data_IF_722366485495
#
_entry.id   IF_722366485495
#
_cell.length_a   1.000
_cell.length_b   1.000
_cell.length_c   1.000
_cell.angle_alpha   90.00
_cell.angle_beta   90.00
_cell.angle_gamma   90.00
#
_symmetry.space_group_name_H-M   'P 1'
#
loop_
_entity.id
_entity.type
_entity.pdbx_description
1 polymer ?
#
# COMPACT_ATOMS: atom_id res chain seq x y z
N UNK A 1 -26.46 40.86 -47.92
CA UNK A 1 -25.43 41.26 -47.06
C UNK A 1 -25.76 39.59 -46.00
N UNK A 2 -24.15 39.27 -45.77
CA UNK A 2 -23.20 39.39 -45.40
C UNK A 2 -23.76 39.60 -43.93
N UNK A 3 -23.43 39.26 -42.61
CA UNK A 3 -21.97 38.96 -42.08
C UNK A 3 -23.10 38.24 -40.99
N UNK A 4 -22.72 37.13 -40.06
CA UNK A 4 -21.28 37.12 -39.10
C UNK A 4 -21.25 35.34 -38.54
N UNK A 5 -20.65 34.52 -39.00
CA UNK A 5 -19.31 34.12 -37.81
C UNK A 5 -19.68 33.92 -36.29
N UNK A 6 -19.89 32.74 -35.04
CA UNK A 6 -19.01 32.48 -35.00
C UNK A 6 -18.99 30.72 -34.73
N UNK A 7 -18.33 29.78 -34.25
CA UNK A 7 -18.46 28.23 -34.18
C UNK A 7 -17.64 27.88 -32.73
N UNK A 8 -17.76 26.73 -32.39
CA UNK A 8 -16.53 26.23 -31.51
C UNK A 8 -17.57 24.76 -30.74
N UNK A 9 -17.20 23.41 -31.67
CA UNK A 9 -17.66 21.67 -30.85
C UNK A 9 -17.00 21.33 -31.85
N UNK A 10 -15.24 21.24 -32.33
CA UNK A 10 -15.38 20.13 -32.82
C UNK A 10 -13.48 20.19 -32.73
N UNK A 11 -12.76 20.33 -31.68
CA UNK A 11 -11.05 19.30 -31.91
C UNK A 11 -10.76 19.10 -30.85
N UNK A 12 -10.88 18.00 -30.37
CA UNK A 12 -10.01 17.07 -29.40
C UNK A 12 -10.12 15.91 -29.43
N UNK A 13 -9.71 15.38 -31.06
CA UNK A 13 -9.53 13.85 -31.63
C UNK A 13 -8.41 14.33 -32.76
N UNK A 14 -7.21 14.23 -32.11
CA UNK A 14 -5.85 14.85 -33.45
C UNK A 14 -4.52 14.82 -32.42
N UNK A 15 -4.19 14.38 -31.44
CA UNK A 15 -3.19 14.12 -30.44
C UNK A 15 -2.53 13.19 -30.42
N UNK A 16 -2.72 11.84 -30.65
CA UNK A 16 -2.10 10.37 -30.62
C UNK A 16 -1.40 10.18 -31.94
N UNK A 17 -1.55 10.77 -33.11
CA UNK A 17 -1.06 10.55 -34.30
C UNK A 17 0.64 11.02 -34.83
N UNK A 18 1.37 11.27 -33.90
CA UNK A 18 2.76 12.15 -34.20
C UNK A 18 4.17 12.11 -33.41
N UNK A 19 4.42 10.69 -33.19
CA UNK A 19 6.05 10.85 -32.61
C UNK A 19 6.66 9.06 -32.77
N UNK A 20 5.71 8.53 -33.98
CA UNK A 20 6.57 7.22 -34.31
C UNK A 20 7.49 7.76 -35.90
N UNK A 21 8.76 8.31 -35.71
CA UNK A 21 9.76 7.88 -36.95
C UNK A 21 11.08 9.12 -36.77
N UNK A 22 11.89 8.45 -36.53
CA UNK A 22 13.33 8.26 -36.52
C UNK A 22 14.25 7.96 -35.49
N UNK A 23 14.85 6.64 -36.09
CA UNK A 23 15.91 6.41 -36.21
C UNK A 23 16.26 5.08 -36.43
N UNK A 24 16.89 4.61 -37.91
CA UNK A 24 17.31 3.54 -38.43
C UNK A 24 18.61 4.07 -38.76
N UNK A 25 19.78 3.33 -38.30
CA UNK A 25 20.73 3.45 -39.35
C UNK A 25 20.58 1.94 -40.00
N UNK A 26 20.78 2.56 -41.75
CA UNK A 26 20.71 1.43 -43.18
C UNK A 26 22.02 0.94 -42.92
N UNK A 27 22.06 -0.36 -43.85
CA UNK A 27 22.82 -1.13 -44.10
C UNK A 27 23.03 -1.98 -45.03
N UNK A 28 23.16 -1.97 -46.06
CA UNK A 28 22.52 -2.49 -47.67
C UNK A 28 23.18 -4.04 -47.47
N UNK A 29 22.20 -4.91 -48.52
CA UNK A 29 23.15 -6.47 -48.67
C UNK A 29 24.52 -6.73 -49.38
N UNK A 30 25.12 -7.59 -48.90
CA UNK A 30 25.82 -8.36 -49.67
C UNK A 30 26.14 -10.19 -49.80
N UNK A 31 25.38 -10.04 -51.34
CA UNK A 31 25.60 -11.78 -52.03
C UNK A 31 26.32 -12.30 -51.37
N UNK A 32 26.40 -13.30 -50.78
CA UNK A 32 27.43 -14.49 -50.69
C UNK A 32 27.41 -15.83 -51.32
N UNK A 33 27.52 -16.47 -52.36
CA UNK A 33 27.40 -17.49 -53.05
C UNK A 33 27.14 -18.34 -52.30
N UNK A 34 25.73 -19.47 -52.68
CA UNK A 34 25.80 -20.91 -52.32
C UNK A 34 27.38 -21.69 -53.21
N UNK A 35 27.93 -22.06 -51.34
CA UNK A 35 28.60 -23.54 -52.18
C UNK A 35 27.89 -24.67 -51.74
N UNK A 36 27.49 -25.76 -52.81
CA UNK A 36 26.96 -26.70 -51.99
C UNK A 36 27.92 -27.48 -51.48
N UNK A 37 28.04 -27.98 -49.91
CA UNK A 37 28.50 -29.85 -49.52
C UNK A 37 28.38 -29.60 -48.31
N UNK A 38 27.88 -30.50 -47.98
CA UNK A 38 27.50 -31.68 -46.98
C UNK A 38 26.13 -32.12 -46.20
N UNK A 39 25.15 -32.53 -45.95
CA UNK A 39 24.34 -33.08 -45.51
C UNK A 39 24.82 -34.05 -44.12
N UNK A 40 24.83 -34.13 -42.99
CA UNK A 40 25.67 -34.97 -42.09
C UNK A 40 25.46 -34.46 -40.69
N UNK A 41 24.41 -35.24 -39.83
CA UNK A 41 24.50 -35.30 -38.57
C UNK A 41 23.63 -34.23 -37.59
N UNK A 42 22.31 -34.16 -37.81
CA UNK A 42 21.53 -33.88 -36.08
C UNK A 42 22.69 -34.45 -35.16
N UNK A 43 23.68 -34.16 -34.23
CA UNK A 43 23.51 -34.07 -32.96
C UNK A 43 22.39 -34.22 -32.07
N UNK A 44 22.16 -34.61 -31.42
CA UNK A 44 21.31 -34.78 -29.84
C UNK A 44 22.85 -34.16 -29.52
N UNK A 45 22.85 -33.11 -28.69
CA UNK A 45 23.33 -32.65 -27.29
C UNK A 45 23.42 -33.41 -26.50
N UNK A 46 24.07 -34.39 -26.02
CA UNK A 46 24.00 -34.75 -24.72
C UNK A 46 25.39 -34.05 -24.21
N UNK A 47 24.53 -33.62 -22.60
CA UNK A 47 25.71 -33.25 -21.68
C UNK A 47 26.54 -34.57 -21.08
N UNK A 48 27.41 -35.21 -21.58
CA UNK A 48 27.99 -36.21 -21.10
C UNK A 48 29.01 -35.26 -20.11
N UNK A 49 28.64 -36.13 -18.81
CA UNK A 49 29.24 -35.86 -17.63
C UNK A 49 30.69 -36.24 -17.45
N UNK A 50 31.76 -35.93 -17.33
CA UNK A 50 33.46 -36.31 -17.58
C UNK A 50 33.17 -37.62 -16.15
N UNK A 51 34.18 -38.63 -17.15
CA UNK A 51 34.28 -40.05 -16.54
C UNK A 51 35.74 -40.02 -15.68
N UNK A 52 35.53 -38.90 -15.43
CA UNK A 52 37.38 -38.74 -15.09
C UNK A 52 37.20 -38.10 -13.65
N UNK A 53 37.54 -38.80 -12.29
CA UNK A 53 37.38 -38.61 -10.87
C UNK A 53 38.21 -37.32 -10.72
N UNK A 54 37.37 -36.59 -10.30
CA UNK A 54 38.15 -35.36 -9.76
C UNK A 54 39.03 -35.70 -7.94
N UNK A 55 40.21 -35.41 -7.66
CA UNK A 55 40.92 -35.81 -6.71
C UNK A 55 41.18 -34.68 -6.00
N UNK A 56 41.22 -33.79 -6.34
CA UNK A 56 41.64 -32.13 -5.82
C UNK A 56 40.86 -32.20 -4.27
N UNK A 57 41.68 -31.84 -3.03
CA UNK A 57 41.58 -31.23 -1.94
C UNK A 57 40.94 -29.91 -2.03
N UNK A 58 40.51 -29.49 -1.16
CA UNK A 58 40.33 -27.78 -1.25
C UNK A 58 40.91 -27.48 0.94
N UNK A 59 41.39 -26.38 0.15
CA UNK A 59 41.71 -25.74 2.04
C UNK A 59 41.18 -24.48 1.71
N UNK A 60 41.11 -23.68 3.16
CA UNK A 60 40.66 -22.25 2.91
C UNK A 60 42.05 -21.63 3.54
N UNK A 61 42.53 -20.85 2.57
CA UNK A 61 43.54 -19.72 2.98
C UNK A 61 42.93 -18.51 3.35
N UNK A 62 42.56 -18.06 3.98
CA UNK A 62 41.82 -17.07 4.49
C UNK A 62 40.43 -16.53 3.71
N UNK A 63 40.53 -15.34 2.87
CA UNK A 63 39.59 -14.83 2.19
C UNK A 63 39.66 -15.86 0.94
N UNK A 64 40.77 -16.66 0.18
CA UNK A 64 41.34 -17.52 -0.47
C UNK A 64 40.89 -18.60 -0.43
N UNK A 65 40.26 -19.32 -1.45
CA UNK A 65 40.70 -20.85 -1.64
C UNK A 65 41.19 -21.60 -2.75
N UNK A 66 42.17 -22.65 -2.29
CA UNK A 66 42.68 -23.51 -3.38
C UNK A 66 42.34 -25.04 -3.27
N UNK A 67 42.25 -25.57 -4.86
CA UNK A 67 41.82 -26.65 -5.39
C UNK A 67 43.50 -27.43 -5.17
N UNK A 68 43.72 -28.82 -4.97
CA UNK A 68 45.05 -29.53 -4.71
C UNK A 68 45.01 -30.78 -5.11
N UNK A 69 46.05 -31.36 -6.27
CA UNK A 69 45.38 -32.60 -6.79
C UNK A 69 46.42 -33.08 -6.04
N UNK A 70 45.88 -34.42 -5.28
CA UNK A 70 46.80 -34.96 -4.49
C UNK A 70 47.94 -36.02 -5.53
N UNK A 71 47.42 -35.92 -6.67
CA UNK A 71 48.99 -36.75 -7.43
C UNK A 71 49.51 -35.42 -8.34
N UNK A 72 50.59 -35.70 -8.67
CA UNK A 72 51.48 -34.97 -9.61
C UNK A 72 51.06 -35.06 -10.88
N UNK A 73 51.27 -33.74 -11.52
CA UNK A 73 50.52 -33.84 -13.56
C UNK A 73 51.58 -33.98 -14.52
N UNK A 74 51.83 -34.24 -15.16
CA UNK A 74 53.12 -34.18 -15.94
C UNK A 74 52.39 -33.85 -17.61
N UNK A 75 53.07 -32.93 -17.96
CA UNK A 75 52.34 -32.46 -19.29
C UNK A 75 53.35 -31.76 -19.98
N UNK A 76 53.27 -32.60 -21.39
CA UNK A 76 54.97 -32.54 -22.21
C UNK A 76 55.10 -31.47 -23.25
N UNK A 77 56.06 -31.26 -23.66
CA UNK A 77 56.67 -30.34 -24.81
C UNK A 77 55.33 -30.07 -25.82
N UNK A 78 55.01 -28.98 -26.14
CA UNK A 78 53.64 -28.77 -26.88
C UNK A 78 52.26 -29.47 -26.72
N UNK A 79 51.86 -29.97 -25.37
CA UNK A 79 50.72 -30.71 -25.19
C UNK A 79 50.31 -29.61 -24.14
N UNK A 80 48.67 -29.95 -23.75
CA UNK A 80 47.93 -29.11 -23.23
C UNK A 80 46.85 -30.20 -22.32
N UNK A 81 46.51 -29.85 -21.05
CA UNK A 81 45.88 -30.48 -20.65
C UNK A 81 44.81 -30.01 -20.08
N UNK A 82 42.98 -29.93 -20.05
CA UNK A 82 42.06 -29.92 -19.14
C UNK A 82 41.79 -30.88 -18.31
N UNK A 83 41.72 -30.62 -17.33
CA UNK A 83 41.92 -31.09 -15.92
C UNK A 83 40.00 -30.72 -15.03
N UNK A 84 39.19 -31.51 -14.80
CA UNK A 84 38.35 -31.25 -14.02
C UNK A 84 39.05 -31.80 -12.64
N UNK A 85 38.61 -30.28 -12.10
CA UNK A 85 39.25 -29.91 -10.75
C UNK A 85 37.93 -30.37 -9.42
N UNK A 86 36.72 -30.10 -10.22
CA UNK A 86 35.26 -30.39 -9.19
C UNK A 86 34.64 -31.26 -9.89
N UNK A 87 34.14 -32.68 -9.34
CA UNK A 87 32.93 -33.06 -9.88
C UNK A 87 32.07 -34.00 -8.73
N UNK A 88 31.36 -33.05 -7.92
CA UNK A 88 30.86 -33.55 -6.53
C UNK A 88 29.15 -33.15 -6.88
N UNK A 89 28.31 -34.45 -6.47
CA UNK A 89 26.78 -33.92 -6.20
C UNK A 89 26.38 -32.78 -4.79
N UNK A 90 25.99 -31.95 -5.05
CA UNK A 90 25.34 -31.01 -3.77
C UNK A 90 24.00 -31.81 -3.89
N UNK A 91 23.27 -30.92 -2.57
CA UNK A 91 22.12 -30.80 -2.35
C UNK A 91 21.22 -30.06 -3.44
N UNK A 92 20.49 -30.35 -4.14
CA UNK A 92 19.40 -29.27 -4.87
C UNK A 92 18.10 -29.66 -4.50
N UNK A 93 17.11 -28.73 -4.41
CA UNK A 93 15.59 -28.94 -4.35
C UNK A 93 15.43 -28.02 -5.63
N UNK A 94 14.37 -28.52 -6.86
CA UNK A 94 13.74 -27.54 -7.68
C UNK A 94 12.38 -26.89 -7.14
N UNK A 95 12.37 -25.67 -7.24
CA UNK A 95 11.29 -24.66 -6.95
C UNK A 95 10.64 -23.62 -7.98
N UNK A 96 9.83 -23.04 -7.82
CA UNK A 96 9.17 -21.36 -8.18
C UNK A 96 10.04 -20.45 -7.39
N UNK A 97 10.51 -19.24 -8.02
CA UNK A 97 10.31 -18.22 -6.87
C UNK A 97 9.42 -17.33 -7.61
N UNK A 98 8.30 -16.48 -6.96
CA UNK A 98 7.97 -15.35 -7.10
C UNK A 98 7.94 -13.97 -6.15
N UNK A 99 9.10 -13.42 -6.98
CA UNK A 99 9.66 -12.19 -6.21
C UNK A 99 9.23 -10.78 -6.93
N UNK A 100 8.99 -10.63 -8.05
CA UNK A 100 8.60 -9.56 -8.85
C UNK A 100 7.06 -9.69 -8.77
N UNK A 101 6.49 -8.63 -8.53
CA UNK A 101 5.05 -8.44 -7.84
C UNK A 101 4.24 -7.94 -9.66
N UNK A 102 5.27 -7.57 -10.62
CA UNK A 102 4.54 -7.14 -11.68
C UNK A 102 4.97 -8.05 -13.01
N UNK A 103 5.49 -9.17 -12.50
CA UNK A 103 5.93 -10.44 -13.34
C UNK A 103 4.36 -10.93 -13.28
N UNK A 104 3.86 -11.79 -14.49
CA UNK A 104 2.51 -12.72 -14.27
C UNK A 104 3.05 -14.03 -14.40
N UNK A 105 4.18 -13.99 -14.61
CA UNK A 105 5.02 -15.60 -14.13
C UNK A 105 6.07 -15.73 -13.23
N UNK A 106 6.22 -16.98 -12.70
CA UNK A 106 7.60 -16.81 -11.31
C UNK A 106 8.46 -17.81 -12.37
N UNK A 107 9.90 -17.63 -11.44
CA UNK A 107 10.97 -18.01 -12.52
C UNK A 107 11.10 -19.45 -11.76
N UNK A 108 11.59 -20.57 -12.70
CA UNK A 108 12.51 -21.71 -12.14
C UNK A 108 13.56 -21.69 -11.71
N UNK A 109 13.62 -22.27 -10.69
CA UNK A 109 14.89 -22.15 -9.39
C UNK A 109 15.22 -23.36 -9.10
N UNK A 110 16.41 -23.69 -8.42
CA UNK A 110 16.74 -24.41 -7.84
C UNK A 110 17.60 -23.74 -6.20
N UNK A 111 16.83 -24.54 -5.05
CA UNK A 111 17.23 -24.50 -4.18
C UNK A 111 18.59 -25.40 -3.71
N UNK A 112 19.86 -24.87 -3.87
CA UNK A 112 21.24 -25.23 -3.42
C UNK A 112 21.44 -25.59 -1.50
N UNK A 113 22.59 -26.64 -1.56
CA UNK A 113 22.97 -26.54 -0.63
C UNK A 113 24.94 -26.96 -0.92
N UNK A 114 25.34 -26.44 -0.56
CA UNK A 114 26.84 -26.60 -0.49
C UNK A 114 27.40 -27.85 0.47
N UNK A 115 27.35 -28.87 0.05
CA UNK A 115 27.49 -29.94 0.64
C UNK A 115 28.79 -31.35 0.20
N UNK A 116 29.72 -30.45 -0.22
CA UNK A 116 30.80 -30.50 -0.75
C UNK A 116 32.02 -30.44 -0.01
N UNK A 117 31.88 -30.06 1.06
CA UNK A 117 32.97 -29.39 1.78
C UNK A 117 33.78 -28.78 1.67
N UNK A 118 34.05 -28.41 -0.04
CA UNK A 118 34.75 -27.01 -0.65
C UNK A 118 34.24 -25.68 -0.70
N UNK A 119 34.64 -24.87 -0.61
CA UNK A 119 34.41 -23.94 -1.11
C UNK A 119 34.05 -23.88 -2.83
N UNK A 120 32.71 -23.72 -3.14
CA UNK A 120 32.25 -23.50 -4.27
C UNK A 120 32.74 -22.26 -5.85
N UNK A 121 33.60 -22.06 -6.41
CA UNK A 121 33.53 -20.67 -7.04
C UNK A 121 31.94 -19.86 -7.45
N UNK A 122 32.25 -18.69 -7.24
CA UNK A 122 31.29 -18.03 -8.45
C UNK A 122 31.44 -18.05 -9.75
N UNK A 123 30.28 -18.06 -10.31
CA UNK A 123 30.18 -17.97 -11.76
C UNK A 123 28.99 -18.40 -12.65
N UNK A 124 28.86 -18.17 -13.51
CA UNK A 124 27.27 -18.72 -15.10
C UNK A 124 27.39 -19.69 -14.65
N UNK A 125 26.28 -20.36 -14.41
CA UNK A 125 25.56 -22.02 -14.04
C UNK A 125 24.67 -22.06 -15.31
N UNK A 126 25.08 -22.95 -16.04
CA UNK A 126 24.05 -23.86 -17.23
C UNK A 126 23.35 -24.85 -16.73
N UNK A 127 21.99 -24.48 -16.71
CA UNK A 127 21.01 -26.01 -16.10
C UNK A 127 20.82 -27.14 -17.14
N UNK A 128 20.35 -27.87 -17.00
CA UNK A 128 20.10 -29.40 -18.06
C UNK A 128 19.10 -29.65 -16.73
N UNK A 129 17.83 -29.92 -17.25
CA UNK A 129 16.89 -30.09 -16.56
C UNK A 129 16.28 -31.72 -17.88
N UNK A 130 16.34 -32.83 -17.13
CA UNK A 130 15.92 -33.98 -17.95
C UNK A 130 16.62 -34.06 -19.26
N UNK A 131 18.02 -33.85 -19.24
CA UNK A 131 19.03 -33.64 -20.02
C UNK A 131 18.88 -32.91 -21.15
N UNK A 132 17.83 -32.00 -21.13
CA UNK A 132 17.72 -30.56 -21.95
C UNK A 132 17.71 -29.26 -21.26
N UNK A 133 18.41 -28.29 -22.27
CA UNK A 133 18.84 -26.94 -21.91
C UNK A 133 17.81 -26.10 -20.89
N UNK A 134 17.72 -25.94 -19.94
CA UNK A 134 17.19 -25.13 -19.34
C UNK A 134 16.95 -23.58 -18.58
N UNK A 135 18.57 -23.45 -18.88
CA UNK A 135 18.74 -21.83 -18.58
C UNK A 135 19.63 -22.01 -17.75
N UNK A 136 19.88 -20.28 -17.74
CA UNK A 136 21.38 -20.08 -16.84
C UNK A 136 21.08 -19.20 -15.53
N UNK A 137 21.87 -19.13 -14.52
CA UNK A 137 22.20 -18.30 -13.73
C UNK A 137 23.35 -18.19 -13.26
N UNK A 138 23.04 -17.31 -12.58
CA UNK A 138 24.52 -16.66 -11.77
C UNK A 138 24.50 -16.94 -10.35
N UNK A 139 25.78 -17.60 -10.10
CA UNK A 139 26.05 -17.81 -7.88
C UNK A 139 27.20 -16.83 -7.96
N UNK A 140 27.27 -16.30 -6.78
CA UNK A 140 28.24 -16.16 -5.79
C UNK A 140 28.81 -17.58 -5.06
N UNK A 141 30.11 -17.17 -5.00
CA UNK A 141 30.89 -18.25 -4.13
C UNK A 141 30.04 -19.18 -3.45
N UNK A 142 30.50 -19.82 -2.82
CA UNK A 142 29.37 -20.80 -1.83
C UNK A 142 30.84 -21.62 -0.97
N UNK A 143 30.39 -21.56 0.45
CA UNK A 143 31.32 -21.68 1.42
C UNK A 143 30.66 -23.04 1.81
N UNK A 144 31.15 -23.79 2.40
CA UNK A 144 30.71 -25.44 2.80
C UNK A 144 29.70 -25.05 3.59
N UNK A 145 28.64 -25.53 3.32
CA UNK A 145 27.35 -25.72 4.09
C UNK A 145 26.17 -24.34 3.29
N UNK A 146 26.56 -23.50 2.85
CA UNK A 146 25.97 -22.51 2.15
C UNK A 146 24.91 -22.75 1.32
N UNK A 147 23.76 -21.96 1.72
CA UNK A 147 22.37 -22.36 0.47
C UNK A 147 22.07 -21.33 -0.04
N UNK A 148 21.67 -21.43 -1.16
CA UNK A 148 21.23 -19.95 -1.91
C UNK A 148 20.26 -20.95 -2.90
N UNK A 149 19.19 -19.92 -3.34
CA UNK A 149 18.36 -20.02 -4.39
C UNK A 149 18.70 -19.52 -5.56
N UNK A 150 19.12 -19.98 -6.92
CA UNK A 150 18.99 -19.92 -7.81
C UNK A 150 18.05 -19.65 -9.00
N UNK A 151 17.49 -18.94 -9.85
CA UNK A 151 16.75 -18.42 -10.86
C UNK A 151 17.23 -18.29 -12.17
N UNK A 152 16.73 -19.17 -12.84
CA UNK A 152 17.85 -19.80 -14.27
C UNK A 152 16.54 -19.92 -15.55
N UNK A 153 15.35 -19.51 -15.70
CA UNK A 153 14.38 -19.10 -16.31
C UNK A 153 12.82 -19.11 -15.77
N UNK A 154 11.82 -18.28 -16.84
CA UNK A 154 10.37 -18.30 -16.54
C UNK A 154 9.75 -19.41 -16.58
N UNK A 155 8.96 -20.01 -15.83
CA UNK A 155 8.00 -20.80 -15.53
C UNK A 155 6.61 -20.38 -16.11
N UNK A 156 6.22 -21.13 -17.97
CA UNK A 156 5.25 -21.04 -18.16
C UNK A 156 3.84 -21.36 -18.02
N UNK A 157 4.12 -22.45 -17.28
CA UNK A 157 3.09 -23.37 -16.69
C UNK A 157 2.71 -23.01 -15.64
N UNK A 158 2.79 -21.69 -15.04
CA UNK A 158 2.48 -21.01 -13.79
C UNK A 158 1.66 -19.63 -13.99
N UNK A 159 0.48 -18.87 -14.07
CA UNK A 159 0.48 -17.67 -13.66
C UNK A 159 0.18 -17.21 -12.63
N UNK A 160 0.32 -16.10 -12.32
CA UNK A 160 0.27 -15.32 -10.80
C UNK A 160 -0.72 -14.15 -10.77
N UNK A 161 -1.72 -13.57 -10.43
CA UNK A 161 -2.20 -12.33 -10.27
C UNK A 161 -2.06 -12.18 -8.58
N UNK A 162 -2.15 -10.99 -8.89
CA UNK A 162 -2.03 -10.33 -7.07
C UNK A 162 -3.35 -9.48 -7.19
N UNK A 163 -4.28 -9.30 -6.15
CA UNK A 163 -5.20 -8.77 -5.74
C UNK A 163 -4.81 -7.62 -4.46
N UNK A 164 -5.00 -6.39 -4.41
CA UNK A 164 -4.91 -5.81 -3.24
C UNK A 164 -6.15 -5.08 -2.48
N UNK A 165 -6.17 -5.77 -1.31
CA UNK A 165 -7.63 -5.24 -0.43
C UNK A 165 -6.96 -4.49 0.76
N UNK A 166 -8.00 -3.70 1.12
CA UNK A 166 -7.74 -2.83 2.42
C UNK A 166 -8.89 -3.18 3.29
N UNK A 167 -8.88 -3.23 4.41
CA UNK A 167 -10.12 -3.20 4.89
C UNK A 167 -10.35 -1.95 5.97
N UNK A 168 -11.79 -1.55 6.40
CA UNK A 168 -11.89 -0.34 7.39
C UNK A 168 -11.15 -0.29 8.17
N UNK A 169 -10.50 0.99 8.64
CA UNK A 169 -9.62 0.79 10.22
C UNK A 169 -10.68 1.02 11.12
N UNK A 170 -9.96 -0.12 12.50
CA UNK A 170 -11.14 -0.50 13.64
C UNK A 170 -10.11 0.18 14.59
N UNK A 171 -10.75 0.98 15.72
CA UNK A 171 -9.71 1.01 16.66
C UNK A 171 -10.56 0.32 17.50
N UNK A 172 -9.07 -0.31 18.40
CA UNK A 172 -9.07 -1.46 19.08
C UNK A 172 -9.06 -0.74 20.50
N UNK A 173 -8.25 0.31 20.64
CA UNK A 173 -7.80 0.67 22.14
C UNK A 173 -8.49 2.51 22.08
N UNK A 174 -8.83 2.83 23.39
CA UNK A 174 -8.60 4.65 23.38
C UNK A 174 -8.49 4.23 24.69
N UNK A 175 -7.35 5.35 24.99
CA UNK A 175 -6.93 5.55 25.88
C UNK A 175 -6.70 7.25 26.30
N UNK A 176 -7.58 7.55 27.84
CA UNK A 176 -7.49 9.18 27.67
C UNK A 176 -6.86 9.67 29.10
N UNK A 177 -6.17 10.54 28.78
CA UNK A 177 -5.41 11.19 30.00
C UNK A 177 -5.32 12.74 29.55
N UNK A 178 -5.19 13.68 30.96
CA UNK A 178 -5.14 14.85 31.00
C UNK A 178 -5.44 15.78 29.53
N UNK A 179 -6.90 15.51 29.34
CA UNK A 179 -7.25 16.12 27.83
C UNK A 179 -6.80 15.37 26.27
N UNK A 180 -6.15 14.28 26.36
CA UNK A 180 -5.88 14.10 25.06
C UNK A 180 -6.16 12.84 25.10
N UNK A 181 -6.83 12.53 23.75
CA UNK A 181 -7.40 10.66 23.53
C UNK A 181 -6.48 10.28 22.42
N UNK A 182 -6.05 9.30 22.99
CA UNK A 182 -4.91 8.44 22.03
C UNK A 182 -5.66 6.93 22.16
N UNK A 183 -5.47 7.07 20.67
CA UNK A 183 -6.43 5.51 19.56
C UNK A 183 -5.14 4.90 19.49
N UNK A 184 -5.66 3.03 19.08
CA UNK A 184 -4.43 2.58 18.51
C UNK A 184 -5.59 2.22 18.00
N UNK A 185 -5.27 2.34 16.49
CA UNK A 185 -6.00 1.81 15.38
C UNK A 185 -5.37 0.68 14.42
N UNK A 186 -6.25 -0.26 14.11
CA UNK A 186 -5.76 -1.36 13.27
C UNK A 186 -6.06 -1.21 12.05
N UNK A 187 -5.40 -1.30 11.01
CA UNK A 187 -5.52 -1.23 9.93
C UNK A 187 -4.80 -2.27 9.11
N UNK A 188 -5.49 -3.54 8.15
CA UNK A 188 -5.34 -5.05 7.70
C UNK A 188 -5.44 -4.61 6.61
N UNK A 189 -4.32 -4.86 5.66
CA UNK A 189 -4.29 -4.93 4.52
C UNK A 189 -4.10 -6.15 4.59
N UNK A 190 -5.20 -7.12 2.68
CA UNK A 190 -4.50 -8.67 2.49
C UNK A 190 -3.91 -8.25 1.12
N UNK A 191 -3.01 -8.77 0.69
CA UNK A 191 -2.81 -9.11 -0.84
C UNK A 191 -2.88 -10.59 -1.24
N UNK A 192 -3.59 -10.97 -1.81
CA UNK A 192 -4.14 -12.42 -2.69
C UNK A 192 -3.33 -12.73 -3.70
N UNK A 193 -2.19 -13.86 -3.63
CA UNK A 193 -2.00 -14.15 -5.10
C UNK A 193 -2.57 -15.59 -5.31
N UNK A 194 -3.39 -15.03 -6.44
CA UNK A 194 -4.10 -15.84 -6.98
C UNK A 194 -2.64 -16.76 -8.19
N UNK A 195 -2.85 -18.25 -8.11
CA UNK A 195 -1.60 -18.82 -8.37
C UNK A 195 -2.40 -20.47 -9.68
N UNK A 196 -2.42 -19.85 -10.53
CA UNK A 196 -2.56 -21.25 -11.57
C UNK A 196 -1.53 -21.78 -11.90
N UNK A 197 -1.54 -23.35 -11.65
CA UNK A 197 -0.94 -23.83 -12.54
C UNK A 197 -1.58 -24.84 -13.46
N UNK A 198 -0.78 -24.73 -14.76
CA UNK A 198 -1.73 -25.48 -15.91
C UNK A 198 -0.90 -26.92 -16.52
N UNK A 199 0.10 -27.25 -16.04
CA UNK A 199 0.71 -28.08 -16.03
C UNK A 199 0.51 -29.58 -15.34
N UNK A 200 0.53 -30.85 -15.87
CA UNK A 200 0.00 -31.64 -15.29
C UNK A 200 1.31 -32.68 -14.00
N UNK A 201 2.00 -31.61 -13.52
CA UNK A 201 3.05 -31.81 -12.69
C UNK A 201 2.61 -31.31 -11.16
N UNK A 202 2.85 -31.22 -10.29
CA UNK A 202 3.30 -30.70 -8.92
C UNK A 202 4.16 -29.91 -8.26
N UNK A 203 3.90 -28.72 -8.36
CA UNK A 203 5.09 -27.68 -8.29
C UNK A 203 4.94 -27.17 -6.80
N UNK A 204 6.23 -26.53 -6.54
CA UNK A 204 6.16 -26.10 -5.04
C UNK A 204 7.23 -24.64 -5.20
N UNK A 205 6.22 -23.37 -4.97
CA UNK A 205 6.24 -21.81 -5.81
C UNK A 205 6.55 -21.59 -3.82
N UNK A 206 7.65 -20.45 -3.91
CA UNK A 206 7.89 -19.53 -3.25
C UNK A 206 8.14 -18.31 -3.52
N UNK A 207 7.05 -17.35 -2.92
CA UNK A 207 6.27 -15.90 -2.53
C UNK A 207 7.67 -15.41 -1.85
N UNK A 208 8.25 -14.33 -1.97
CA UNK A 208 9.04 -13.50 -1.90
C UNK A 208 7.46 -12.28 -1.37
N UNK A 209 7.14 -12.20 -0.22
CA UNK A 209 6.62 -10.95 0.14
C UNK A 209 7.37 -10.06 0.65
N UNK A 210 7.57 -8.46 0.31
CA UNK A 210 7.54 -7.54 0.58
C UNK A 210 7.87 -7.27 2.46
N UNK A 211 8.78 -7.86 3.09
CA UNK A 211 8.52 -6.74 4.50
C UNK A 211 8.60 -5.21 4.07
N UNK A 212 7.55 -5.21 4.93
CA UNK A 212 7.17 -3.65 5.27
C UNK A 212 7.17 -2.83 6.83
N UNK A 213 8.21 -1.69 6.55
CA UNK A 213 7.68 -1.16 8.45
C UNK A 213 6.36 -1.36 8.98
N UNK A 214 6.60 -1.49 10.00
CA UNK A 214 5.55 -1.31 11.16
C UNK A 214 3.88 -2.13 10.63
N UNK A 215 4.31 -3.15 9.49
CA UNK A 215 3.58 -4.31 9.14
C UNK A 215 4.16 -5.74 10.15
N UNK A 216 2.87 -6.28 10.32
CA UNK A 216 2.95 -7.77 10.77
C UNK A 216 2.06 -8.74 10.13
N UNK A 217 2.49 -9.36 9.74
CA UNK A 217 1.77 -10.49 8.65
C UNK A 217 0.67 -10.95 10.10
N UNK A 218 -0.39 -11.72 10.32
CA UNK A 218 -0.92 -12.50 10.56
C UNK A 218 -1.41 -13.83 10.32
N UNK A 219 -1.93 -13.67 9.08
CA UNK A 219 -2.22 -15.07 8.81
C UNK A 219 -2.02 -16.25 8.45
N UNK A 220 -0.38 -16.12 7.43
CA UNK A 220 0.60 -16.93 7.11
C UNK A 220 2.13 -16.49 8.18
N UNK A 221 2.11 -18.07 7.95
CA UNK A 221 3.70 -18.06 8.78
C UNK A 221 4.82 -18.57 7.56
N UNK A 222 5.64 -17.29 7.27
CA UNK A 222 6.76 -17.71 6.36
C UNK A 222 7.83 -18.93 6.95
N UNK A 223 8.26 -19.51 5.85
CA UNK A 223 9.41 -20.10 6.13
C UNK A 223 10.83 -19.60 6.59
N UNK A 224 11.00 -18.54 6.11
CA UNK A 224 12.05 -17.53 6.48
C UNK A 224 11.59 -16.05 5.90
N UNK A 225 12.72 -15.13 7.24
CA UNK A 225 12.06 -14.03 6.73
C UNK A 225 13.95 -13.20 6.20
N UNK A 226 13.85 -12.56 5.86
CA UNK A 226 15.28 -11.80 5.36
C UNK A 226 14.94 -10.61 6.29
N UNK A 227 15.83 -9.49 5.63
CA UNK A 227 15.86 -7.86 6.13
C UNK A 227 14.86 -7.38 5.12
N UNK A 228 14.20 -7.95 3.84
CA UNK A 228 13.28 -7.30 3.35
C UNK A 228 12.18 -7.89 2.33
N UNK A 229 11.90 -9.31 2.62
CA UNK A 229 11.05 -10.28 2.22
C UNK A 229 11.04 -11.38 2.52
N UNK A 230 9.42 -11.35 3.04
CA UNK A 230 8.91 -13.02 4.17
C UNK A 230 9.20 -13.98 2.97
N UNK A 231 9.10 -15.22 2.72
CA UNK A 231 9.55 -16.34 2.34
C UNK A 231 8.08 -17.17 2.68
N UNK A 232 7.33 -17.64 1.47
CA UNK A 232 6.01 -18.24 1.99
C UNK A 232 6.28 -19.28 0.93
N UNK A 233 5.75 -20.83 1.65
CA UNK A 233 5.62 -22.13 0.66
C UNK A 233 4.71 -22.46 0.18
N UNK A 234 4.33 -22.44 -1.05
CA UNK A 234 3.00 -22.76 -1.22
C UNK A 234 3.76 -23.86 -2.56
N UNK A 235 2.46 -25.30 -1.99
CA UNK A 235 2.32 -26.28 -2.79
C UNK A 235 1.38 -26.70 -3.87
N UNK A 236 1.20 -26.59 -4.81
CA UNK A 236 0.68 -26.57 -5.97
C UNK A 236 0.43 -27.36 -6.47
N UNK A 237 -0.71 -28.54 -6.42
CA UNK A 237 -1.22 -29.42 -7.61
C UNK A 237 -0.76 -29.28 -8.82
N UNK A 238 -1.59 -30.65 -9.87
CA UNK A 238 -1.38 -30.23 -11.18
C UNK A 238 -2.69 -29.67 -11.68
N UNK A 239 -2.26 -28.84 -12.57
CA UNK A 239 -3.95 -28.21 -13.25
C UNK A 239 -4.46 -27.30 -11.38
N UNK A 240 -4.29 -27.18 -11.05
CA UNK A 240 -4.89 -26.64 -10.11
C UNK A 240 -4.57 -24.89 -10.30
N UNK A 241 -5.59 -23.96 -9.63
CA UNK A 241 -5.59 -22.55 -9.27
C UNK A 241 -5.97 -22.60 -7.58
N UNK A 242 -4.95 -21.93 -7.19
CA UNK A 242 -5.01 -21.73 -5.43
C UNK A 242 -4.80 -20.34 -5.11
N UNK A 243 -5.50 -20.03 -4.44
CA UNK A 243 -5.62 -18.55 -3.48
C UNK A 243 -4.78 -18.69 -2.49
N UNK A 244 -3.42 -17.74 -2.28
CA UNK A 244 -3.05 -17.50 -1.14
C UNK A 244 -2.78 -16.35 -0.50
N UNK A 245 -3.79 -15.69 -0.25
CA UNK A 245 -4.37 -14.47 0.73
C UNK A 245 -3.25 -14.59 2.14
N UNK A 246 -2.07 -12.97 1.84
CA UNK A 246 -1.44 -12.73 2.68
C UNK A 246 -1.56 -11.62 3.55
N UNK A 247 -2.40 -11.44 4.92
CA UNK A 247 -2.70 -10.79 5.27
C UNK A 247 -1.49 -9.76 6.41
N UNK A 248 -1.30 -8.75 6.28
CA UNK A 248 -0.78 -7.57 7.05
C UNK A 248 -1.51 -6.75 7.62
N UNK A 249 -0.98 -6.17 8.91
CA UNK A 249 -1.74 -5.48 10.02
C UNK A 249 -0.65 -4.26 10.59
N UNK A 250 -1.50 -2.92 10.26
CA UNK A 250 -0.48 -2.03 11.12
C UNK A 250 -1.07 -1.35 11.94
N UNK A 251 0.09 -0.98 13.33
CA UNK A 251 -1.09 -0.49 14.34
C UNK A 251 -0.48 0.85 14.37
N UNK A 252 -1.64 2.05 14.16
CA UNK A 252 -1.45 3.49 14.18
C UNK A 252 -1.94 4.11 15.32
N UNK A 253 -1.35 4.55 15.52
CA UNK A 253 -1.36 5.26 17.38
C UNK A 253 -1.65 7.09 16.95
N UNK A 254 -2.64 7.26 17.46
CA UNK A 254 -3.14 8.67 16.72
C UNK A 254 -3.47 9.11 17.81
N UNK A 255 -2.62 10.62 18.52
CA UNK A 255 -3.24 11.42 19.72
C UNK A 255 -3.81 12.63 19.18
N UNK A 256 -4.69 13.18 20.21
CA UNK A 256 -5.88 14.41 19.73
C UNK A 256 -6.43 14.99 21.06
N UNK A 257 -6.63 15.80 21.02
CA UNK A 257 -7.35 16.93 22.15
C UNK A 257 -8.53 16.67 21.76
N UNK A 258 -9.26 16.16 22.96
CA UNK A 258 -10.64 16.12 23.09
C UNK A 258 -11.57 17.21 22.58
N UNK A 259 -11.03 18.34 23.05
CA UNK A 259 -11.52 19.76 23.04
C UNK A 259 -11.80 19.93 21.37
N UNK A 260 -10.78 19.50 20.84
CA UNK A 260 -10.84 19.72 19.40
C UNK A 260 -11.79 18.85 18.41
N UNK A 261 -12.67 17.92 19.21
CA UNK A 261 -13.13 16.77 18.30
C UNK A 261 -14.74 17.22 18.29
N UNK A 262 -15.16 17.09 17.14
CA UNK A 262 -16.65 17.12 16.75
C UNK A 262 -17.30 16.17 17.26
N UNK A 263 -18.95 16.41 18.13
CA UNK A 263 -19.83 15.73 18.23
C UNK A 263 -19.80 14.39 18.26
N UNK A 264 -19.71 14.17 16.69
CA UNK A 264 -20.07 13.17 15.22
C UNK A 264 -18.59 12.26 15.19
N UNK A 265 -17.74 12.94 15.63
CA UNK A 265 -16.12 12.01 15.69
C UNK A 265 -16.19 11.37 17.28
N UNK A 266 -16.48 11.71 18.20
CA UNK A 266 -16.95 11.50 19.53
C UNK A 266 -18.37 10.34 19.60
N UNK A 267 -18.95 10.29 18.87
CA UNK A 267 -20.08 9.13 18.50
C UNK A 267 -19.36 8.23 18.02
N UNK A 268 -18.73 8.74 17.15
CA UNK A 268 -17.73 7.15 16.34
C UNK A 268 -17.16 6.17 17.30
N UNK A 269 -16.30 6.95 18.47
CA UNK A 269 -15.40 6.26 18.81
C UNK A 269 -16.85 5.72 20.78
N UNK A 270 -17.88 6.68 20.85
CA UNK A 270 -18.91 6.47 21.82
C UNK A 270 -19.46 4.68 21.48
N UNK A 271 -19.24 4.59 20.13
CA UNK A 271 -20.76 3.90 19.52
C UNK A 271 -19.58 2.17 19.23
N UNK A 272 -18.48 2.20 19.46
CA UNK A 272 -17.22 1.59 19.09
C UNK A 272 -17.51 0.36 19.86
N UNK A 273 -17.88 -0.88 19.81
CA UNK A 273 -17.97 -2.16 20.84
C UNK A 273 -16.29 -2.46 21.01
N UNK A 274 -15.33 -1.94 20.46
CA UNK A 274 -14.17 -2.79 21.01
C UNK A 274 -13.34 -2.15 21.75
N UNK A 275 -14.45 -0.66 22.04
CA UNK A 275 -13.69 0.00 23.25
C UNK A 275 -14.24 -0.58 24.30
N UNK A 276 -13.11 -0.18 25.66
CA UNK A 276 -13.87 -0.44 27.47
C UNK A 276 -15.52 0.06 27.08
N UNK A 277 -15.92 -0.41 27.94
CA UNK A 277 -17.47 0.45 28.67
C UNK A 277 -16.86 1.45 29.00
N UNK A 278 -15.87 1.64 30.51
CA UNK A 278 -15.60 2.78 30.75
C UNK A 278 -15.53 3.95 29.55
N UNK A 279 -14.46 3.13 28.58
CA UNK A 279 -14.43 4.30 27.57
C UNK A 279 -15.55 4.93 26.81
N UNK A 280 -16.89 3.66 26.66
CA UNK A 280 -17.77 3.98 26.17
C UNK A 280 -19.00 5.30 26.78
N UNK A 281 -18.68 4.74 27.73
CA UNK A 281 -20.07 5.34 29.12
C UNK A 281 -18.83 7.36 29.21
N UNK A 282 -18.20 7.15 29.35
CA UNK A 282 -17.26 8.59 29.32
C UNK A 282 -17.23 9.25 28.64
N UNK A 283 -16.53 8.48 27.12
CA UNK A 283 -16.91 9.52 25.62
C UNK A 283 -18.69 9.67 25.04
N UNK A 284 -19.43 9.16 25.96
CA UNK A 284 -20.59 9.27 25.94
C UNK A 284 -21.51 10.07 26.68
N UNK A 285 -20.74 10.95 27.75
CA UNK A 285 -21.26 12.02 28.51
C UNK A 285 -20.25 13.34 27.63
N UNK A 286 -19.54 12.86 27.45
CA UNK A 286 -18.50 14.07 26.83
C UNK A 286 -19.52 14.10 25.52
N UNK A 287 -19.94 13.55 24.99
CA UNK A 287 -20.80 13.67 23.54
C UNK A 287 -22.24 14.32 23.86
N UNK A 288 -22.51 14.00 24.76
CA UNK A 288 -24.14 14.66 25.29
C UNK A 288 -23.67 16.25 25.87
N UNK A 289 -22.76 16.43 26.60
CA UNK A 289 -22.71 17.98 26.55
C UNK A 289 -22.10 18.47 25.17
N UNK A 290 -20.72 17.69 24.57
CA UNK A 290 -20.66 18.55 23.01
C UNK A 290 -21.96 18.78 22.38
N UNK A 291 -23.15 17.92 22.25
CA UNK A 291 -24.29 18.06 21.59
C UNK A 291 -24.86 19.26 22.20
N UNK A 292 -25.12 19.81 23.78
CA UNK A 292 -25.81 20.70 24.44
C UNK A 292 -24.97 21.70 24.05
N UNK A 293 -23.76 22.06 24.03
CA UNK A 293 -22.86 23.16 23.48
C UNK A 293 -23.24 23.53 21.94
N UNK A 294 -23.41 22.59 21.27
CA UNK A 294 -23.75 23.02 19.33
C UNK A 294 -25.03 23.45 19.49
N UNK A 295 -26.32 23.16 20.46
CA UNK A 295 -27.29 22.92 20.07
C UNK A 295 -27.52 24.72 20.47
N UNK A 296 -26.38 24.98 21.97
CA UNK A 296 -26.66 26.45 22.57
C UNK A 296 -26.24 27.44 21.57
N UNK A 297 -24.85 26.88 20.86
CA UNK A 297 -24.39 27.87 19.90
C UNK A 297 -25.21 28.27 19.01
N UNK A 298 -26.00 27.01 18.51
CA UNK A 298 -26.91 27.43 17.17
C UNK A 298 -27.85 28.56 17.48
N UNK A 299 -28.25 28.72 19.18
CA UNK A 299 -29.42 29.36 19.65
C UNK A 299 -29.01 30.97 19.57
N UNK A 300 -27.75 30.72 19.80
CA UNK A 300 -26.89 31.92 20.02
C UNK A 300 -26.75 33.09 18.74
N UNK A 301 -26.77 32.08 17.65
CA UNK A 301 -26.60 32.46 15.97
C UNK A 301 -28.01 32.84 15.87
N UNK A 302 -29.12 32.42 15.81
CA UNK A 302 -30.07 32.41 15.40
C UNK A 302 -30.58 33.72 16.15
N UNK A 303 -30.16 34.08 17.57
CA UNK A 303 -30.87 35.12 18.35
C UNK A 303 -30.27 36.59 17.55
N UNK A 304 -28.61 36.39 17.32
CA UNK A 304 -28.24 37.38 16.92
C UNK A 304 -28.56 37.92 15.42
N UNK A 305 -28.69 36.81 14.81
CA UNK A 305 -29.44 37.30 13.54
C UNK A 305 -30.79 37.79 13.03
N UNK A 306 -31.54 37.24 14.27
CA UNK A 306 -32.95 37.77 14.97
C UNK A 306 -33.31 39.36 15.55
N UNK A 307 -31.97 39.83 15.86
CA UNK A 307 -31.80 41.05 16.58
C UNK A 307 -31.03 41.82 15.18
N UNK A 308 -30.07 41.50 14.52
CA UNK A 308 -29.74 42.19 13.74
C UNK A 308 -30.92 42.64 12.50
N UNK A 309 -31.53 41.64 12.19
CA UNK A 309 -32.66 42.08 11.49
C UNK A 309 -33.41 42.85 11.92
N UNK A 310 -34.04 42.37 12.87
CA UNK A 310 -35.23 44.02 13.75
C UNK A 310 -34.58 45.29 13.47
N UNK A 311 -33.34 45.17 13.76
CA UNK A 311 -32.53 46.67 13.60
C UNK A 311 -32.89 47.00 12.28
N UNK A 312 -32.51 46.29 11.02
CA UNK A 312 -32.94 47.21 9.76
C UNK A 312 -33.77 47.06 9.57
N UNK A 313 -34.83 46.43 9.83
CA UNK A 313 -36.17 46.37 10.16
C UNK A 313 -36.63 47.98 10.58
N UNK A 314 -36.36 48.16 11.62
CA UNK A 314 -36.22 49.36 12.59
C UNK A 314 -35.80 50.65 11.65
N UNK A 315 -34.52 50.80 11.03
CA UNK A 315 -34.18 51.38 10.67
C UNK A 315 -35.14 51.78 9.22
N UNK A 316 -35.41 50.76 8.23
CA UNK A 316 -36.47 51.17 7.41
C UNK A 316 -37.84 51.73 7.80
N UNK A 317 -38.67 51.18 8.44
CA UNK A 317 -39.51 51.81 9.34
C UNK A 317 -39.33 53.43 9.73
N UNK A 318 -38.34 53.73 10.30
CA UNK A 318 -38.16 55.05 10.59
C UNK A 318 -37.67 56.00 9.37
N UNK A 319 -37.09 55.75 8.34
CA UNK A 319 -37.00 56.08 6.80
C UNK A 319 -38.27 56.25 6.38
N UNK A 320 -39.37 55.51 6.65
CA UNK A 320 -41.03 55.40 6.28
C UNK A 320 -41.51 56.60 6.59
N UNK A 321 -41.41 56.78 8.00
CA UNK A 321 -42.34 57.53 8.95
C UNK A 321 -41.29 58.82 8.94
N UNK A 322 -40.21 59.26 8.30
CA UNK A 322 -39.88 60.39 7.79
C UNK A 322 -40.14 60.71 6.41
N UNK A 323 -40.31 59.79 5.22
CA UNK A 323 -40.68 60.31 4.27
C UNK A 323 -42.29 60.55 4.36
N UNK A 324 -43.22 60.05 4.98
CA UNK A 324 -44.47 60.59 5.42
C UNK A 324 -45.56 60.95 5.84
N UNK A 325 -44.78 61.39 7.26
CA UNK A 325 -44.91 62.39 8.40
C UNK A 325 -45.45 63.98 8.22
N UNK A 326 -44.99 64.33 6.30
CA UNK A 326 -44.96 65.80 6.08
C UNK A 326 -46.18 65.49 4.98
N UNK A 327 -47.09 64.42 4.83
CA UNK A 327 -47.48 63.97 3.39
C UNK A 327 -49.04 64.08 4.55
N UNK A 328 -49.95 64.62 3.98
CA UNK A 328 -51.06 64.79 4.24
C UNK A 328 -51.96 63.72 4.02
N UNK A 329 -52.80 63.16 4.58
CA UNK A 329 -53.58 62.00 4.15
C UNK A 329 -53.11 60.86 5.02
N UNK A 330 -51.83 60.90 5.18
CA UNK A 330 -51.04 59.67 5.35
C UNK A 330 -50.36 59.32 6.82
N UNK A 331 -51.44 60.21 7.98
CA UNK A 331 -51.68 60.04 8.86
C UNK A 331 -51.50 58.82 10.51
N UNK A 332 -52.63 58.25 9.37
CA UNK A 332 -53.30 56.38 9.72
C UNK A 332 -51.72 55.66 9.72
N UNK A 333 -51.02 55.49 8.29
CA UNK A 333 -49.94 55.07 8.41
C UNK A 333 -48.57 55.14 8.91
N UNK A 334 -48.65 56.54 8.95
CA UNK A 334 -47.35 56.86 10.24
C UNK A 334 -47.30 56.25 11.60
N UNK A 335 -48.75 56.22 12.08
CA UNK A 335 -50.00 55.64 13.50
C UNK A 335 -49.07 54.02 13.42
N UNK A 336 -49.17 53.61 12.18
CA UNK A 336 -49.44 51.71 12.18
C UNK A 336 -47.67 51.47 12.29
N UNK A 337 -46.50 52.23 11.71
CA UNK A 337 -45.24 52.06 11.50
C UNK A 337 -44.98 52.66 13.26
N UNK A 338 -45.48 53.36 13.55
CA UNK A 338 -44.69 53.60 15.08
C UNK A 338 -45.32 52.44 16.02
N UNK A 339 -46.84 52.08 15.99
CA UNK A 339 -47.16 50.65 15.92
C UNK A 339 -45.99 49.47 16.28
N UNK A 340 -45.45 49.31 15.09
CA UNK A 340 -44.59 47.95 14.64
C UNK A 340 -43.19 48.66 15.05
N UNK A 341 -42.53 49.66 15.45
CA UNK A 341 -41.72 49.86 15.79
C UNK A 341 -41.74 49.74 17.10
N UNK A 342 -42.94 49.71 17.99
CA UNK A 342 -42.86 49.47 19.48
C UNK A 342 -43.07 48.18 19.95
N UNK A 343 -43.37 47.23 18.59
CA UNK A 343 -44.14 45.96 19.13
C UNK A 343 -42.47 45.41 18.99
N UNK A 344 -41.29 45.44 17.98
CA UNK A 344 -40.03 45.44 17.51
C UNK A 344 -39.39 45.44 18.66
N UNK A 345 -39.57 46.57 19.49
CA UNK A 345 -38.89 47.09 20.68
C UNK A 345 -38.82 46.00 21.63
N UNK A 346 -40.41 45.57 22.25
CA UNK A 346 -40.53 44.54 22.84
C UNK A 346 -39.82 42.89 22.39
N UNK A 347 -39.86 42.59 21.11
CA UNK A 347 -39.14 41.47 20.16
C UNK A 347 -37.36 41.59 20.70
N UNK A 348 -36.99 42.53 20.57
CA UNK A 348 -35.67 43.22 20.50
C UNK A 348 -35.36 42.56 22.11
N UNK A 349 -35.68 43.10 23.21
CA UNK A 349 -35.81 43.16 24.66
C UNK A 349 -35.72 41.82 25.07
N UNK A 350 -36.97 40.54 23.97
CA UNK A 350 -37.09 39.26 24.21
C UNK A 350 -35.60 38.47 23.96
N UNK A 351 -35.08 39.03 22.40
CA UNK A 351 -34.19 38.20 21.69
C UNK A 351 -33.08 39.11 22.58
N UNK A 352 -32.56 39.73 23.34
CA UNK A 352 -31.33 39.85 24.07
C UNK A 352 -31.30 39.65 25.23
N UNK A 353 -32.60 38.92 26.00
CA UNK A 353 -32.73 38.76 27.35
C UNK A 353 -31.94 36.76 26.90
N UNK A 354 -32.61 36.68 25.80
CA UNK A 354 -32.59 34.87 25.45
C UNK A 354 -31.13 34.82 24.84
N UNK A 355 -30.31 35.63 24.33
CA UNK A 355 -29.35 36.09 23.77
C UNK A 355 -28.45 35.93 25.65
N UNK A 356 -28.78 36.58 26.33
CA UNK A 356 -27.56 36.99 27.54
C UNK A 356 -27.76 35.84 28.41
N UNK A 357 -29.06 34.63 28.70
CA UNK A 357 -29.49 33.41 29.25
C UNK A 357 -28.50 32.87 28.37
N UNK A 358 -28.23 32.27 27.09
CA UNK A 358 -27.98 31.38 26.01
C UNK A 358 -26.16 31.45 26.22
N UNK A 359 -25.86 32.57 26.82
CA UNK A 359 -24.60 32.95 26.93
C UNK A 359 -24.00 32.73 28.10
N UNK A 360 -24.86 33.16 29.00
CA UNK A 360 -24.77 32.16 30.37
C UNK A 360 -24.54 30.60 30.26
N UNK A 361 -25.36 29.90 29.69
CA UNK A 361 -25.48 28.32 29.38
C UNK A 361 -24.46 27.81 28.88
N UNK A 362 -24.13 28.52 27.91
CA UNK A 362 -22.83 28.14 27.03
C UNK A 362 -21.47 28.31 28.26
N UNK A 363 -21.29 29.19 28.89
CA UNK A 363 -20.38 29.21 29.87
C UNK A 363 -20.65 27.89 30.78
N UNK A 364 -21.43 27.84 31.48
CA UNK A 364 -21.71 26.95 32.16
C UNK A 364 -21.65 25.36 31.71
N UNK A 365 -21.86 24.93 30.50
CA UNK A 365 -21.21 24.34 29.77
C UNK A 365 -20.31 23.52 29.61
N UNK A 366 -19.70 24.95 28.95
CA UNK A 366 -18.26 24.57 28.94
C UNK A 366 -17.08 24.56 29.86
N UNK A 367 -17.73 24.84 31.06
CA UNK A 367 -17.24 24.62 32.33
C UNK A 367 -17.47 23.01 33.11
N UNK A 368 -18.40 22.79 32.60
CA UNK A 368 -18.97 20.95 32.89
C UNK A 368 -18.15 20.36 32.33
N UNK A 369 -18.32 20.59 30.59
CA UNK A 369 -17.34 19.63 30.05
C UNK A 369 -15.80 19.66 29.93
N UNK A 370 -15.38 21.20 30.86
CA UNK A 370 -13.80 21.47 30.75
C UNK A 370 -13.46 20.05 32.54
N UNK A 371 -14.36 20.62 33.10
CA UNK A 371 -14.38 19.40 34.76
C UNK A 371 -14.44 18.48 34.35
N UNK A 372 -15.49 17.80 33.62
CA UNK A 372 -15.43 16.19 33.40
C UNK A 372 -13.82 15.81 32.45
N UNK A 373 -13.18 16.38 31.70
CA UNK A 373 -12.23 16.06 30.93
C UNK A 373 -10.78 16.34 31.54
N UNK A 374 -10.98 17.20 33.11
CA UNK A 374 -10.37 17.08 33.80
C UNK A 374 -10.23 16.06 34.96
N UNK A 375 -11.37 15.04 35.25
CA UNK A 375 -11.29 14.20 35.95
C UNK A 375 -11.59 12.92 35.08
N UNK A 376 -11.39 12.82 34.01
CA UNK A 376 -11.88 11.65 33.06
C UNK A 376 -10.34 11.45 33.22
N UNK A 377 -9.89 9.45 32.93
CA UNK A 377 -8.97 8.87 32.90
C UNK A 377 -9.34 7.46 32.51
N UNK A 378 -8.99 6.67 31.19
CA UNK A 378 -9.51 5.24 31.02
C UNK A 378 -8.64 4.59 30.28
#
# INVERSE_FOLDING_TARGET
>A
AIEEEKPEQAMMADVVGRLRQMNQPASAPMEAKETDAMSGVGGEFRAELSSVASTAAGGELGELFEYSFSTPITVRKSESAMLPFLQEKLTARKLLIYSDLTAVNPLNSVEITNSTGKTLDGGPITVYDANAYAGEALVETLKKGDKRLLSYGVDLGTRITTAFESQAQIVREAHFQRGLLTTKTAASETRTYTIRNVDQEAKTLIIEHPVRQGYKVLNQKPIETTANTYRFEVKLGFDVTEKFPVTEERIIEQTMALTSLTPDVIATYAQNKNLSDAARTHLGQVLDLKRQIAANDGELERNQQGIDNLFRDQERIRQNINSLNRVAGQEQQVQTYSRQLAAQEVQLATLRDQLSQAQQRKTALEGQLNALIERMDF
#
